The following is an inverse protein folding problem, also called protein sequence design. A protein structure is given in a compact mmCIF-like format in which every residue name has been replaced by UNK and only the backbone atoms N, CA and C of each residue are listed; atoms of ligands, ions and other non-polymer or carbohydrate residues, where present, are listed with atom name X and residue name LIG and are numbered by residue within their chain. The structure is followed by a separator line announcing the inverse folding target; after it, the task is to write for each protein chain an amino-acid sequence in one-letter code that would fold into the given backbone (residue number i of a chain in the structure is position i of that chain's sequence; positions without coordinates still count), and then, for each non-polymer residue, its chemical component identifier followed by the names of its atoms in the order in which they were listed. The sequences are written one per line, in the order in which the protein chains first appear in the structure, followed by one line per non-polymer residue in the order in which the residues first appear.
data_IF_715965711421
#
_entry.id   IF_715965711421
#
_cell.length_a   1.000
_cell.length_b   1.000
_cell.length_c   1.000
_cell.angle_alpha   90.00
_cell.angle_beta   90.00
_cell.angle_gamma   90.00
#
_symmetry.space_group_name_H-M   'P 1'
#
loop_
_entity.id
_entity.type
_entity.pdbx_description
1 polymer ?
#
# COMPACT_ATOMS: atom_id res chain seq x y z
N UNK A 1 -9.88 18.80 -0.16
CA UNK A 1 -9.21 17.01 -0.52
C UNK A 1 -10.15 16.42 -0.32
N UNK A 2 -11.90 16.56 0.42
CA UNK A 2 -12.65 15.48 0.30
C UNK A 2 -13.38 14.93 -1.32
N UNK A 3 -13.05 16.03 -2.19
CA UNK A 3 -13.67 16.13 -3.53
C UNK A 3 -12.80 14.93 -4.34
N UNK A 4 -12.28 14.06 -4.11
CA UNK A 4 -11.36 12.89 -5.10
C UNK A 4 -12.08 11.71 -4.42
N UNK A 5 -12.67 11.06 -3.53
CA UNK A 5 -13.31 10.10 -3.42
C UNK A 5 -14.80 10.12 -4.08
N UNK A 6 -14.24 9.19 -5.21
CA UNK A 6 -15.54 8.69 -5.93
C UNK A 6 -16.64 7.98 -5.08
N UNK A 7 -17.23 8.32 -4.59
CA UNK A 7 -18.48 7.92 -3.55
C UNK A 7 -19.95 7.82 -4.60
N UNK A 8 -19.73 6.34 -5.08
CA UNK A 8 -20.86 5.88 -6.43
C UNK A 8 -20.97 5.16 -5.09
N UNK A 9 -22.72 5.75 -4.66
CA UNK A 9 -23.94 4.90 -3.54
C UNK A 9 -24.63 3.97 -4.18
N UNK A 10 -24.07 2.77 -4.28
CA UNK A 10 -24.96 1.52 -4.86
C UNK A 10 -25.55 0.85 -3.41
N UNK A 11 -27.05 1.18 -3.38
CA UNK A 11 -28.05 0.66 -2.24
C UNK A 11 -27.38 -0.10 -1.41
N UNK A 12 -27.06 0.45 -0.09
CA UNK A 12 -26.90 -0.46 1.27
C UNK A 12 -25.04 -0.64 1.71
N UNK A 13 -24.55 -0.15 0.81
CA UNK A 13 -22.89 0.31 1.65
C UNK A 13 -22.28 1.42 0.52
N UNK A 14 -21.58 2.19 1.14
CA UNK A 14 -20.82 3.49 0.12
C UNK A 14 -19.50 2.81 -0.45
N UNK A 15 -19.40 2.58 -1.70
CA UNK A 15 -17.79 1.91 -1.98
C UNK A 15 -17.13 3.50 -2.36
N UNK A 16 -15.85 3.48 -1.95
CA UNK A 16 -14.74 4.22 -1.85
C UNK A 16 -13.31 3.94 -2.96
N UNK A 17 -13.21 4.40 -4.25
CA UNK A 17 -12.21 4.07 -5.01
C UNK A 17 -11.12 5.14 -4.26
N UNK A 18 -10.06 4.39 -4.24
CA UNK A 18 -8.48 5.06 -3.95
C UNK A 18 -8.05 5.39 -5.08
N UNK A 19 -8.41 5.94 -6.00
CA UNK A 19 -7.89 6.88 -6.88
C UNK A 19 -6.73 7.68 -7.10
N UNK A 20 -5.19 6.76 -7.13
CA UNK A 20 -3.68 7.65 -6.93
C UNK A 20 -3.66 8.33 -8.16
N UNK A 21 -3.15 9.25 -7.78
CA UNK A 21 -1.96 9.72 -8.78
C UNK A 21 -1.07 8.89 -9.59
N UNK A 22 -0.50 9.56 -10.27
CA UNK A 22 0.73 8.46 -11.57
C UNK A 22 1.85 8.41 -10.63
N UNK A 23 2.54 8.82 -9.88
CA UNK A 23 3.69 9.12 -8.82
C UNK A 23 3.35 7.88 -7.84
N UNK A 24 1.99 7.92 -7.64
CA UNK A 24 1.73 7.10 -6.80
C UNK A 24 1.55 5.62 -6.99
N UNK A 25 1.24 5.42 -8.15
CA UNK A 25 1.00 4.38 -8.76
C UNK A 25 2.37 3.17 -8.59
N UNK A 26 3.25 4.31 -9.69
CA UNK A 26 4.42 4.15 -10.20
C UNK A 26 5.01 3.75 -8.55
N UNK A 27 5.37 3.99 -7.30
CA UNK A 27 5.81 4.09 -6.20
C UNK A 27 7.24 4.96 -6.13
N UNK A 28 6.69 6.25 -6.24
CA UNK A 28 7.41 7.57 -5.93
C UNK A 28 7.19 8.38 -4.96
N UNK A 29 7.69 8.99 -3.85
CA UNK A 29 7.28 10.02 -3.00
C UNK A 29 7.00 11.19 -4.07
N UNK A 30 6.32 12.03 -3.36
CA UNK A 30 6.72 13.85 -3.30
C UNK A 30 7.94 14.38 -3.61
N UNK A 31 8.39 14.79 -4.91
CA UNK A 31 9.46 15.88 -5.05
C UNK A 31 10.50 14.79 -5.96
N UNK A 32 10.24 13.38 -5.97
CA UNK A 32 10.89 12.54 -6.74
C UNK A 32 11.31 13.48 -8.16
N UNK A 33 12.62 13.50 -8.43
CA UNK A 33 12.90 14.09 -9.68
C UNK A 33 11.99 13.30 -11.39
N UNK A 34 12.02 12.41 -10.92
CA UNK A 34 11.60 11.15 -12.08
C UNK A 34 9.99 11.51 -12.47
N UNK A 35 9.28 12.07 -11.49
CA UNK A 35 7.71 12.35 -11.38
C UNK A 35 7.59 13.77 -11.32
N UNK A 36 8.41 14.69 -11.14
CA UNK A 36 7.89 16.42 -10.91
C UNK A 36 7.12 16.93 -11.83
N UNK A 37 6.24 17.31 -11.47
CA UNK A 37 5.09 17.83 -11.71
C UNK A 37 3.91 17.02 -11.85
N UNK A 38 4.17 15.83 -11.88
CA UNK A 38 3.02 14.82 -11.73
C UNK A 38 2.09 14.70 -10.75
N UNK A 39 2.34 14.98 -9.47
CA UNK A 39 1.42 14.75 -8.22
C UNK A 39 0.49 15.52 -8.34
N UNK A 40 -0.58 14.80 -7.26
CA UNK A 40 -2.16 15.03 -7.43
C UNK A 40 -2.72 15.67 -8.83
N UNK A 41 -2.42 15.60 -9.95
CA UNK A 41 -2.92 16.00 -11.12
C UNK A 41 -4.20 14.83 -11.75
N UNK A 42 -3.81 13.27 -11.46
CA UNK A 42 -4.73 12.59 -11.91
C UNK A 42 -5.35 11.65 -10.78
N UNK A 43 -5.43 11.83 -9.26
CA UNK A 43 -6.46 11.66 -8.47
C UNK A 43 -5.20 11.86 -7.04
N UNK A 44 -5.08 11.23 -5.73
CA UNK A 44 -4.60 12.20 -4.49
C UNK A 44 -3.41 10.99 -4.63
N UNK A 45 -2.43 12.19 -4.15
CA UNK A 45 -0.81 11.73 -4.05
C UNK A 45 -0.93 11.08 -2.10
N UNK A 46 -0.13 9.56 -2.38
CA UNK A 46 -0.57 9.21 -1.21
C UNK A 46 1.01 8.50 -1.03
N UNK A 47 1.97 9.29 -0.21
CA UNK A 47 3.09 9.02 0.61
C UNK A 47 3.09 8.10 1.68
N UNK A 48 2.67 8.37 2.68
CA UNK A 48 2.78 7.51 3.79
C UNK A 48 0.89 7.35 4.66
N UNK A 49 1.56 6.49 5.69
CA UNK A 49 0.15 6.16 6.61
C UNK A 49 -0.55 7.44 7.01
N UNK A 50 -0.16 8.93 7.55
CA UNK A 50 -0.64 9.85 7.54
C UNK A 50 -1.38 10.52 6.48
N UNK A 51 -1.30 10.20 5.40
CA UNK A 51 -2.06 10.72 4.05
C UNK A 51 -3.49 9.84 4.43
N UNK A 52 -3.47 8.65 4.40
CA UNK A 52 -4.35 7.60 4.50
C UNK A 52 -5.46 8.13 5.96
N UNK A 53 -4.51 8.10 6.91
CA UNK A 53 -5.44 8.57 8.17
C UNK A 53 -6.07 10.09 7.96
N UNK A 54 -5.99 10.96 7.30
CA UNK A 54 -6.32 12.46 7.05
C UNK A 54 -7.53 11.64 6.13
N UNK A 55 -7.16 11.24 5.30
CA UNK A 55 -8.25 10.93 3.96
C UNK A 55 -9.61 9.78 4.75
N UNK A 56 -9.24 9.00 5.62
CA UNK A 56 -10.40 8.88 6.36
C UNK A 56 -10.83 8.62 7.54
N UNK A 57 -10.14 10.40 8.00
CA UNK A 57 -10.72 10.80 9.06
C UNK A 57 -12.39 11.31 8.75
N UNK A 58 -13.00 10.52 10.19
CA UNK A 58 -14.29 10.61 10.26
C UNK A 58 -15.34 9.47 9.17
N UNK A 59 -14.39 8.54 8.36
CA UNK A 59 -14.99 7.30 7.84
C UNK A 59 -14.88 6.32 8.18
N UNK A 60 -16.30 5.43 9.13
CA UNK A 60 -15.74 4.78 9.53
C UNK A 60 -15.10 3.32 8.55
N UNK A 61 -14.47 3.17 8.77
CA UNK A 61 -14.17 1.65 7.71
C UNK A 61 -15.17 -0.14 7.47
N UNK A 62 -15.52 -0.09 8.56
CA UNK A 62 -16.36 -1.34 8.40
C UNK A 62 -17.43 -0.76 7.56
N UNK A 63 -18.26 0.16 7.17
CA UNK A 63 -19.55 0.88 6.58
C UNK A 63 -18.96 1.38 5.36
N UNK A 64 -17.95 0.98 4.84
CA UNK A 64 -17.62 1.25 3.66
C UNK A 64 -16.65 0.23 2.86
N UNK A 65 -17.02 -0.14 1.26
CA UNK A 65 -16.16 -1.05 0.30
C UNK A 65 -15.14 -0.59 0.06
N UNK A 66 -14.03 -0.58 0.33
CA UNK A 66 -12.95 0.03 -0.55
C UNK A 66 -12.78 -0.30 -1.99
N UNK A 67 -12.56 0.15 -2.93
CA UNK A 67 -11.97 -0.25 -4.21
C UNK A 67 -10.52 0.30 -4.53
N UNK A 68 -9.48 -1.04 -4.62
CA UNK A 68 -8.24 -0.47 -4.60
C UNK A 68 -7.25 -0.65 -6.34
N UNK A 69 -6.19 -0.31 -6.35
CA UNK A 69 -5.66 -0.95 -7.73
C UNK A 69 -4.99 -1.85 -7.45
N UNK A 70 -4.48 -3.31 -8.54
CA UNK A 70 -3.76 -4.09 -8.49
C UNK A 70 -2.27 -3.99 -8.73
N UNK A 71 -2.27 -2.79 -8.79
CA UNK A 71 -0.84 -2.33 -9.78
C UNK A 71 0.18 -2.77 -8.71
N UNK A 72 1.63 -2.12 -8.68
CA UNK A 72 2.63 -2.20 -8.15
C UNK A 72 2.59 -1.80 -7.39
N UNK A 73 1.68 -0.72 -6.72
CA UNK A 73 1.71 -0.04 -5.45
C UNK A 73 0.24 -0.83 -4.96
N UNK A 74 -0.47 -1.71 -5.38
CA UNK A 74 -1.69 -2.37 -4.70
C UNK A 74 -1.72 -2.76 -3.20
N UNK A 75 -0.29 -4.17 -3.23
CA UNK A 75 -0.52 -4.83 -1.77
C UNK A 75 0.17 -3.03 -0.34
N UNK A 76 0.90 -2.23 -0.87
CA UNK A 76 1.36 -1.16 -0.05
C UNK A 76 0.04 -0.40 0.19
N UNK A 77 -0.88 0.13 -0.79
CA UNK A 77 -1.94 0.66 -0.60
C UNK A 77 -3.31 -0.26 0.33
N UNK A 78 -3.02 -1.87 0.06
CA UNK A 78 -4.07 -2.51 0.70
C UNK A 78 -3.21 -2.28 2.58
N UNK A 79 -2.45 -2.41 2.66
CA UNK A 79 -1.42 -2.46 3.81
C UNK A 79 -1.65 -1.14 4.16
N UNK A 80 -1.08 0.24 4.11
CA UNK A 80 -1.76 1.32 4.41
C UNK A 80 -3.30 1.49 5.35
N UNK A 81 -4.17 0.84 4.13
CA UNK A 81 -5.75 0.60 4.61
C UNK A 81 -6.00 -0.62 5.91
N UNK A 82 -5.42 -1.33 5.89
CA UNK A 82 -5.23 -2.44 7.00
C UNK A 82 -4.35 -1.47 8.37
N UNK A 83 -3.82 -1.06 8.47
CA UNK A 83 -2.96 -0.38 9.47
C UNK A 83 -3.79 0.77 9.87
N UNK A 84 -4.61 1.54 9.07
CA UNK A 84 -6.01 2.59 9.18
C UNK A 84 -6.87 1.96 10.26
N UNK A 85 -7.59 1.00 9.15
CA UNK A 85 -8.65 -0.15 10.00
C UNK A 85 -8.01 -0.60 11.37
N UNK A 86 -7.06 -0.93 11.67
CA UNK A 86 -6.35 -1.21 12.78
C UNK A 86 -6.50 -0.35 14.07
N UNK A 87 -5.82 0.65 13.49
CA UNK A 87 -6.06 2.06 14.29
C UNK A 87 -7.73 2.65 14.79
N UNK A 88 -8.70 2.12 14.04
CA UNK A 88 -10.11 2.00 14.60
C UNK A 88 -10.76 1.23 14.97
N UNK A 89 -9.63 -0.07 15.41
CA UNK A 89 -10.16 -1.12 16.55
C UNK A 89 -11.54 -2.31 15.25
N UNK A 90 -10.67 -1.92 14.37
CA UNK A 90 -11.17 -2.90 13.06
C UNK A 90 -10.29 -4.08 13.27
N UNK A 91 -10.96 -5.47 13.30
CA UNK A 91 -10.06 -6.59 12.71
C UNK A 91 -10.04 -6.81 11.48
N UNK A 92 -9.07 -7.77 10.51
CA UNK A 92 -8.98 -7.82 9.18
C UNK A 92 -10.64 -8.18 8.62
N UNK A 93 -11.03 -9.25 9.42
CA UNK A 93 -12.40 -9.76 8.95
C UNK A 93 -13.72 -7.90 8.34
N UNK A 94 -13.53 -7.10 9.66
CA UNK A 94 -14.39 -6.18 9.48
C UNK A 94 -14.27 -5.49 8.39
N UNK A 95 -12.91 -5.11 7.60
CA UNK A 95 -12.38 -4.47 6.14
C UNK A 95 -12.99 -5.50 4.42
N UNK A 96 -13.96 -5.33 4.11
CA UNK A 96 -14.87 -4.92 2.98
C UNK A 96 -13.92 -4.26 1.77
N UNK A 97 -13.60 -5.35 0.58
CA UNK A 97 -13.02 -4.44 -0.77
C UNK A 97 -12.63 -5.28 -1.52
N UNK A 98 -12.28 -4.27 -2.30
CA UNK A 98 -12.24 -4.99 -3.86
C UNK A 98 -10.46 -4.53 -4.39
N UNK A 99 -9.84 -5.31 -4.92
CA UNK A 99 -8.51 -4.65 -5.90
C UNK A 99 -8.71 -5.29 -7.01
N UNK A 100 -8.46 -3.98 -8.29
CA UNK A 100 -8.93 -3.67 -9.52
C UNK A 100 -8.20 -4.21 -10.57
N UNK A 101 -7.26 -5.28 -11.36
CA UNK A 101 -6.71 -5.63 -12.01
C UNK A 101 -6.52 -5.08 -13.52
N UNK A 102 -6.21 -3.75 -13.36
CA UNK A 102 -5.99 -3.01 -14.94
C UNK A 102 -4.81 -4.02 -15.22
N UNK A 103 -4.90 -4.52 -16.69
CA UNK A 103 -4.10 -5.21 -17.76
C UNK A 103 -2.73 -5.62 -16.91
N UNK A 104 -1.79 -6.78 -16.05
CA UNK A 104 -1.06 -6.31 -15.52
C UNK A 104 0.28 -6.12 -16.43
N UNK A 105 1.25 -5.81 -15.78
CA UNK A 105 2.79 -5.28 -16.49
C UNK A 105 2.91 -6.40 -15.92
N UNK A 106 3.52 -7.65 -16.90
CA UNK A 106 3.74 -9.19 -16.98
C UNK A 106 5.60 -9.02 -15.99
N UNK A 107 5.77 -8.08 -15.21
CA UNK A 107 7.44 -8.53 -14.73
C UNK A 107 7.46 -8.90 -13.59
N UNK A 108 8.78 -9.40 -13.61
CA UNK A 108 8.59 -10.34 -11.99
C UNK A 108 8.07 -9.82 -10.53
N UNK A 109 8.69 -8.54 -10.45
CA UNK A 109 8.16 -7.98 -9.41
C UNK A 109 6.54 -7.52 -9.26
N UNK A 110 5.95 -7.53 -10.47
CA UNK A 110 4.60 -7.42 -10.29
C UNK A 110 3.40 -8.54 -9.87
N UNK A 111 4.02 -9.58 -10.88
CA UNK A 111 4.04 -10.98 -10.42
C UNK A 111 4.13 -11.24 -9.01
N UNK A 112 4.93 -11.07 -8.47
CA UNK A 112 5.42 -11.35 -7.32
C UNK A 112 4.62 -10.57 -6.23
N UNK A 113 4.22 -9.21 -6.45
CA UNK A 113 3.70 -8.68 -5.55
C UNK A 113 2.17 -9.43 -5.41
N UNK A 114 1.51 -9.27 -7.06
CA UNK A 114 0.18 -10.01 -7.10
C UNK A 114 0.16 -11.17 -6.35
N UNK A 115 0.86 -12.35 -6.13
CA UNK A 115 0.71 -13.67 -5.73
C UNK A 115 0.80 -13.54 -4.12
N UNK A 116 1.57 -12.79 -3.48
CA UNK A 116 1.80 -12.62 -2.39
C UNK A 116 0.83 -11.87 -1.71
N UNK A 117 0.05 -10.50 -2.15
CA UNK A 117 -1.08 -10.06 -2.51
C UNK A 117 -2.52 -11.35 -2.56
N UNK A 118 -2.29 -12.11 -3.30
CA UNK A 118 -3.29 -12.71 -3.56
C UNK A 118 -3.96 -13.85 -2.36
N UNK A 119 -2.41 -14.87 -2.20
CA UNK A 119 -2.30 -15.18 -0.81
C UNK A 119 -2.80 -14.81 0.78
N UNK A 120 -2.46 -13.61 0.83
CA UNK A 120 -2.75 -12.95 2.27
C UNK A 120 -4.17 -12.53 2.25
N UNK A 121 -4.69 -11.92 1.27
CA UNK A 121 -6.55 -11.93 0.66
C UNK A 121 -6.98 -13.16 1.26
N UNK A 122 -6.47 -14.25 0.36
CA UNK A 122 -7.34 -15.16 0.66
C UNK A 122 -7.44 -16.18 2.15
N UNK A 123 -6.20 -15.66 2.81
CA UNK A 123 -5.92 -16.16 4.08
C UNK A 123 -6.56 -15.02 5.35
N UNK A 124 -6.53 -13.88 5.04
CA UNK A 124 -6.69 -13.30 6.00
C UNK A 124 -8.20 -12.37 5.97
N UNK A 125 -8.82 -11.83 4.16
CA UNK A 125 -9.72 -10.96 4.22
C UNK A 125 -11.00 -11.81 3.70
N UNK A 126 -11.47 -12.36 4.63
CA UNK A 126 -12.46 -13.18 3.82
C UNK A 126 -14.12 -12.37 3.42
N UNK A 127 -13.46 -10.55 3.49
CA UNK A 127 -14.80 -9.64 2.49
C UNK A 127 -13.96 -8.88 1.51
N UNK A 128 -13.01 -9.55 0.71
CA UNK A 128 -12.35 -8.45 -0.50
C UNK A 128 -11.83 -9.39 -1.41
N UNK A 129 -12.53 -8.74 -2.69
CA UNK A 129 -12.25 -9.39 -3.86
C UNK A 129 -11.27 -9.04 -5.10
N UNK A 130 -10.70 -10.14 -6.16
CA UNK A 130 -10.29 -9.46 -7.43
C UNK A 130 -11.44 -9.19 -8.26
N UNK A 131 -10.65 -7.90 -8.73
CA UNK A 131 -11.55 -8.06 -9.92
C UNK A 131 -11.00 -7.60 -11.27
N UNK A 132 -11.24 -7.93 -12.43
CA UNK A 132 -10.51 -7.48 -13.87
C UNK A 132 -11.50 -6.15 -14.12
N UNK A 133 -10.65 -5.24 -14.92
CA UNK A 133 -10.78 -4.26 -15.25
C UNK A 133 -10.47 -3.20 -14.43
N UNK A 134 -10.90 -1.60 -15.22
CA UNK A 134 -10.18 -0.66 -14.56
C UNK A 134 -10.78 -0.26 -13.25
N UNK A 135 -10.20 0.32 -12.26
CA UNK A 135 -10.70 1.47 -10.46
C UNK A 135 -11.72 2.19 -11.23
N UNK A 136 -12.75 1.86 -10.76
CA UNK A 136 -14.26 3.29 -10.55
C UNK A 136 -13.42 4.41 -10.61
N UNK A 137 -14.00 5.34 -11.12
CA UNK A 137 -13.57 7.17 -10.97
C UNK A 137 -12.08 7.19 -11.76
N UNK A 138 -11.49 6.14 -12.14
CA UNK A 138 -10.27 6.26 -13.25
C UNK A 138 -10.05 7.44 -14.37
N UNK A 139 -9.83 8.30 -14.41
CA UNK A 139 -10.18 9.04 -15.64
C UNK A 139 -10.65 10.37 -15.84
N UNK A 140 -11.58 10.00 -15.03
CA UNK A 140 -12.73 11.05 -14.59
C UNK A 140 -11.52 12.64 -14.66
N UNK A 141 -11.92 13.49 -15.42
CA UNK A 141 -11.65 14.81 -15.51
C UNK A 141 -11.73 15.84 -14.26
N UNK A 142 -12.28 15.15 -13.04
CA UNK A 142 -12.15 15.68 -11.74
C UNK A 142 -10.65 16.24 -11.44
N UNK A 143 -9.67 15.69 -11.60
CA UNK A 143 -8.54 16.22 -11.09
C UNK A 143 -7.89 17.87 -11.50
N UNK A 144 -8.30 18.78 -9.79
CA UNK A 144 -7.14 19.84 -10.10
C UNK A 144 -5.71 19.79 -10.10
N UNK A 145 -4.91 21.11 -10.14
CA UNK A 145 -4.20 21.60 -10.54
C UNK A 145 -2.77 20.65 -9.73
N UNK A 146 -3.26 19.29 -8.79
CA UNK A 146 -1.84 18.84 -7.85
C UNK A 146 -1.57 20.57 -7.14
N UNK A 147 -1.02 19.94 -5.95
CA UNK A 147 -0.36 20.73 -5.29
C UNK A 147 0.70 19.97 -4.43
N UNK A 148 1.96 19.56 -5.20
CA UNK A 148 3.54 19.17 -5.24
C UNK A 148 3.82 20.20 -4.36
N UNK A 149 4.00 21.43 -4.07
CA UNK A 149 4.67 21.92 -3.05
C UNK A 149 4.28 21.33 -1.67
N UNK A 150 3.00 21.60 -1.77
CA UNK A 150 2.33 21.19 0.04
C UNK A 150 2.41 19.38 0.09
N UNK A 151 2.07 18.77 -0.99
CA UNK A 151 2.68 16.95 -0.79
C UNK A 151 4.34 17.03 -0.51
N UNK A 152 5.53 17.66 -1.04
CA UNK A 152 6.62 17.74 -0.91
C UNK A 152 6.87 18.05 1.11
N UNK A 153 6.26 19.56 0.99
CA UNK A 153 6.45 19.63 2.45
C UNK A 153 5.40 18.91 3.25
N UNK A 154 4.29 18.25 3.31
CA UNK A 154 3.54 17.33 4.21
C UNK A 154 4.85 15.96 4.18
N UNK A 155 5.32 15.44 3.13
CA UNK A 155 6.26 14.43 3.41
C UNK A 155 7.32 14.45 4.08
N UNK A 156 8.16 16.47 4.06
CA UNK A 156 9.35 15.95 4.84
C UNK A 156 9.01 16.62 6.48
N UNK A 157 7.75 16.72 6.73
CA UNK A 157 6.94 17.14 8.01
C UNK A 157 7.14 15.64 8.81
N UNK A 158 6.41 14.57 7.78
CA UNK A 158 6.27 12.90 8.08
C UNK A 158 7.63 12.48 8.76
N UNK A 159 8.74 12.77 7.57
CA UNK A 159 9.88 12.23 8.12
C UNK A 159 10.62 12.51 9.15
N UNK A 160 9.87 13.84 9.69
CA UNK A 160 10.61 14.81 10.58
C UNK A 160 9.86 14.24 12.06
N UNK A 161 8.80 13.68 11.86
CA UNK A 161 7.60 13.27 13.26
C UNK A 161 7.30 12.40 13.22
N UNK A 162 7.46 11.10 12.25
CA UNK A 162 7.18 9.86 12.06
C UNK A 162 7.91 9.19 13.60
N UNK A 163 7.03 8.85 14.44
CA UNK A 163 7.16 7.94 15.11
C UNK A 163 8.24 6.66 14.83
N UNK A 164 9.51 6.67 15.20
CA UNK A 164 10.05 5.49 15.35
C UNK A 164 10.39 4.74 16.61
N UNK A 165 10.89 3.81 16.36
CA UNK A 165 11.36 2.92 17.99
C UNK A 165 12.51 3.30 17.44
N UNK A 166 13.22 3.68 18.86
CA UNK A 166 14.50 3.55 19.31
C UNK A 166 15.35 2.50 19.58
N UNK A 167 14.19 1.20 19.74
CA UNK A 167 14.89 -0.36 20.19
C UNK A 167 15.17 -0.71 18.54
N UNK A 168 16.45 -1.26 18.42
CA UNK A 168 17.12 -1.66 17.41
C UNK A 168 17.03 -3.32 17.29
N UNK A 169 16.03 -3.52 18.30
CA UNK A 169 15.78 -5.15 18.30
C UNK A 169 14.13 -5.60 18.46
N UNK A 170 13.45 -4.34 18.97
CA UNK A 170 11.81 -4.99 19.31
C UNK A 170 11.34 -5.04 20.39
N UNK A 171 12.58 -5.68 21.07
CA UNK A 171 12.73 -6.82 22.57
C UNK A 171 12.28 -6.01 23.41
N UNK A 172 12.56 -4.69 24.10
CA UNK A 172 12.38 -3.73 24.96
C UNK A 172 10.89 -3.46 25.11
N UNK A 173 10.18 -3.10 24.21
CA UNK A 173 8.82 -2.75 24.22
C UNK A 173 7.78 -3.24 23.41
N UNK A 174 6.91 -4.33 24.00
CA UNK A 174 5.61 -5.04 23.27
C UNK A 174 5.00 -4.63 22.32
N UNK A 175 5.05 -2.68 22.43
CA UNK A 175 3.78 -2.22 21.72
C UNK A 175 5.31 -1.36 20.91
N UNK A 176 6.16 -1.78 20.43
CA UNK A 176 6.88 -0.41 19.63
C UNK A 176 6.86 -1.55 18.93
N UNK A 177 6.32 -0.98 17.38
CA UNK A 177 7.04 -1.27 15.82
C UNK A 177 8.73 -1.44 15.56
N UNK A 178 9.17 -1.75 14.86
CA UNK A 178 10.24 -1.95 14.34
C UNK A 178 10.66 -0.55 13.65
N UNK A 179 12.26 0.23 13.89
CA UNK A 179 12.48 1.54 13.31
C UNK A 179 12.07 1.47 12.00
N UNK A 180 11.80 2.08 11.03
CA UNK A 180 11.73 2.40 9.70
C UNK A 180 12.74 1.57 8.69
N UNK A 181 14.56 2.20 9.03
CA UNK A 181 15.39 1.06 8.81
C UNK A 181 15.61 -0.16 8.78
N UNK A 182 14.78 -0.87 9.84
CA UNK A 182 14.93 -2.24 10.32
C UNK A 182 13.42 -3.05 9.40
N UNK A 183 11.93 -2.38 9.20
CA UNK A 183 11.33 -2.58 8.73
C UNK A 183 11.59 -2.69 6.97
N UNK A 184 12.49 -1.85 6.60
CA UNK A 184 12.83 -1.94 5.36
C UNK A 184 14.23 -3.04 5.17
N UNK A 185 15.11 -2.80 6.17
CA UNK A 185 16.14 -4.08 6.17
C UNK A 185 14.92 -5.86 6.14
N UNK A 186 14.20 -5.25 6.93
CA UNK A 186 13.39 -7.23 6.69
C UNK A 186 12.83 -7.32 5.36
N UNK A 187 12.04 -6.30 4.87
CA UNK A 187 10.95 -6.39 4.05
C UNK A 187 11.96 -6.59 2.28
N UNK A 188 13.15 -6.05 2.52
CA UNK A 188 14.41 -6.76 2.02
C UNK A 188 14.69 -8.15 2.17
N UNK A 189 14.70 -8.52 2.92
CA UNK A 189 15.62 -9.93 3.30
C UNK A 189 14.02 -10.75 3.09
N UNK A 190 12.89 -10.70 3.47
CA UNK A 190 11.89 -11.08 3.08
C UNK A 190 11.62 -11.74 1.44
N UNK A 191 11.85 -10.67 0.22
CA UNK A 191 12.11 -10.60 -0.63
C UNK A 191 12.94 -11.12 -1.10
N UNK A 192 14.15 -11.33 -0.76
CA UNK A 192 15.55 -11.99 -1.03
C UNK A 192 15.19 -13.95 -0.92
N UNK A 193 14.76 -14.17 0.27
CA UNK A 193 14.14 -15.39 1.17
C UNK A 193 12.84 -15.91 0.36
N UNK A 194 12.14 -15.04 -0.71
CA UNK A 194 11.25 -15.21 -0.91
C UNK A 194 9.69 -15.83 -0.12
N UNK A 195 9.95 -15.05 1.25
CA UNK A 195 8.51 -15.02 1.70
C UNK A 195 7.80 -14.03 1.23
N UNK A 196 6.55 -14.22 2.00
CA UNK A 196 5.34 -13.22 1.90
C UNK A 196 5.35 -11.85 2.29
N UNK A 197 5.41 -10.84 1.05
CA UNK A 197 5.63 -9.64 1.34
C UNK A 197 4.86 -8.79 2.17
N UNK A 198 3.49 -9.15 2.09
CA UNK A 198 2.44 -8.26 2.73
C UNK A 198 2.72 -8.33 4.86
N UNK A 199 3.44 -8.88 5.45
CA UNK A 199 3.95 -9.01 6.39
C UNK A 199 4.94 -7.93 6.74
N UNK A 200 5.58 -8.11 6.05
CA UNK A 200 6.80 -6.93 6.43
C UNK A 200 6.28 -5.75 5.34
N UNK A 201 5.39 -5.84 4.65
CA UNK A 201 5.06 -4.45 4.11
C UNK A 201 3.99 -3.83 5.65
N UNK A 202 3.51 -4.48 6.23
CA UNK A 202 2.56 -4.09 7.62
C UNK A 202 3.23 -3.49 8.50
N UNK A 203 4.92 -3.74 8.48
CA UNK A 203 5.82 -3.37 9.41
C UNK A 203 6.41 -1.98 8.55
N UNK A 204 6.35 -2.10 7.73
CA UNK A 204 7.01 -1.01 7.00
C UNK A 204 6.19 0.31 7.11
N UNK A 205 4.55 0.15 6.52
CA UNK A 205 3.61 0.99 7.22
C UNK A 205 3.14 1.30 8.77
N UNK A 206 3.21 0.50 9.35
CA UNK A 206 3.71 0.88 11.13
C UNK A 206 4.87 1.71 11.50
N UNK A 207 5.71 1.38 10.85
CA UNK A 207 7.38 1.96 10.98
C UNK A 207 6.79 3.17 10.51
N UNK A 208 6.51 4.49 9.86
CA UNK A 208 6.33 5.23 9.09
C UNK A 208 6.96 5.19 7.62
N UNK A 209 7.27 4.24 7.26
CA UNK A 209 7.85 3.90 5.75
C UNK A 209 6.57 4.65 4.84
N UNK A 210 7.72 5.45 3.69
CA UNK A 210 7.01 6.12 2.67
C UNK A 210 6.86 5.70 1.63
N UNK A 211 5.84 5.80 0.45
CA UNK A 211 5.85 4.75 -0.50
C UNK A 211 6.59 4.62 -1.52
N UNK A 212 7.65 5.88 -1.81
CA UNK A 212 9.22 5.49 -2.52
C UNK A 212 10.12 4.72 -1.67
N UNK A 213 9.98 4.76 -0.25
CA UNK A 213 11.09 4.15 0.43
C UNK A 213 10.64 2.89 0.33
N UNK A 214 9.62 2.49 0.47
CA UNK A 214 8.94 0.89 0.21
C UNK A 214 9.53 0.34 -1.20
N UNK A 215 9.05 1.37 -1.98
CA UNK A 215 9.04 0.39 -3.62
C UNK A 215 10.67 0.58 -4.22
N UNK A 216 11.56 1.69 -3.32
CA UNK A 216 13.11 1.47 -3.82
C UNK A 216 13.77 0.17 -3.41
N UNK A 217 13.14 -0.11 -1.78
CA UNK A 217 13.68 -1.11 -1.14
C UNK A 217 13.36 -2.41 -2.01
N UNK A 218 12.18 -2.42 -2.62
CA UNK A 218 11.66 -3.71 -3.28
C UNK A 218 12.22 -3.69 -4.68
N UNK A 219 12.53 -2.59 -5.47
CA UNK A 219 13.19 -2.90 -6.91
C UNK A 219 14.65 -3.24 -6.38
N UNK A 220 15.58 -2.86 -5.41
CA UNK A 220 16.74 -2.93 -5.08
C UNK A 220 17.05 -4.18 -5.05
N UNK A 221 15.98 -5.04 -4.28
CA UNK A 221 15.97 -6.46 -3.60
C UNK A 221 15.81 -7.55 -5.10
N UNK A 222 14.80 -7.30 -5.45
CA UNK A 222 14.25 -7.97 -7.03
C UNK A 222 14.55 -7.77 -8.13
N UNK A 223 15.40 -6.48 -8.75
CA UNK A 223 15.70 -5.86 -9.62
C UNK A 223 14.57 -4.96 -10.15
N UNK A 224 15.26 -4.21 -11.17
CA UNK A 224 14.34 -3.00 -11.68
C UNK A 224 13.15 -3.23 -12.03
N UNK A 225 11.99 -2.55 -12.45
CA UNK A 225 10.99 -3.01 -13.56
C UNK A 225 11.41 -2.13 -14.75
N UNK A 226 11.61 -3.15 -15.80
CA UNK A 226 11.92 -3.45 -17.23
C UNK A 226 10.72 -3.11 -17.92
N UNK A 227 10.28 -2.07 -18.06
CA UNK A 227 9.00 -2.33 -19.33
C UNK A 227 9.54 -3.14 -20.61
N UNK A 228 8.61 -3.32 -20.89
CA UNK A 228 8.37 -4.92 -21.57
C UNK A 228 9.05 -4.66 -22.75
N UNK A 229 10.35 -4.90 -22.74
CA UNK A 229 11.42 -4.75 -24.54
C UNK A 229 12.49 -5.21 -24.56
N UNK A 230 12.21 -6.52 -23.79
CA UNK A 230 13.58 -7.03 -23.84
C UNK A 230 13.46 -8.80 -22.96
N UNK A 231 13.84 -9.98 -24.01
CA UNK A 231 13.89 -11.12 -23.74
C UNK A 231 13.13 -11.79 -22.52
N UNK A 232 12.86 -13.08 -22.87
CA UNK A 232 13.66 -14.34 -23.31
C UNK A 232 14.28 -14.86 -22.51
N UNK A 233 13.97 -15.91 -21.69
CA UNK A 233 14.71 -17.10 -20.84
C UNK A 233 15.08 -16.73 -19.46
N UNK A 234 13.59 -17.55 -18.78
CA UNK A 234 14.08 -18.20 -17.90
C UNK A 234 12.71 -17.76 -16.35
N UNK A 235 12.05 -18.43 -16.58
CA UNK A 235 10.68 -18.48 -15.85
C UNK A 235 10.71 -18.65 -14.46
N UNK A 236 9.77 -17.53 -13.92
CA UNK A 236 9.90 -17.33 -12.53
C UNK A 236 9.18 -18.54 -11.84
N UNK A 237 10.01 -18.63 -10.84
CA UNK A 237 10.17 -19.13 -9.62
C UNK A 237 8.03 -19.37 -8.73
N UNK A 238 8.04 -20.49 -8.53
CA UNK A 238 6.24 -20.14 -8.02
C UNK A 238 6.02 -19.47 -6.38
N UNK A 239 5.08 -18.96 -6.56
CA UNK A 239 5.03 -18.29 -4.95
C UNK A 239 5.03 -19.06 -4.26
N UNK A 240 5.29 -19.01 -2.85
CA UNK A 240 5.55 -19.86 -2.15
C UNK A 240 4.33 -19.60 -1.28
N UNK A 241 3.49 -20.84 -0.41
CA UNK A 241 2.55 -20.79 0.27
C UNK A 241 2.80 -20.01 1.28
N UNK A 242 2.03 -18.77 2.04
CA UNK A 242 1.43 -18.08 2.84
C UNK A 242 1.24 -19.01 3.92
N UNK A 243 2.19 -18.74 5.21
CA UNK A 243 2.20 -19.42 6.03
C UNK A 243 1.69 -18.36 7.10
N UNK A 244 0.62 -19.01 7.63
CA UNK A 244 0.12 -17.85 8.48
C UNK A 244 0.85 -17.97 10.09
N UNK A 245 1.26 -17.45 10.40
CA UNK A 245 2.01 -16.72 11.51
C UNK A 245 2.46 -15.94 12.31
N UNK A 246 2.60 -14.66 11.90
CA UNK A 246 2.71 -13.09 12.41
C UNK A 246 1.90 -12.19 12.61
N UNK A 247 0.67 -12.46 12.23
CA UNK A 247 -0.21 -11.88 13.42
C UNK A 247 -0.30 -11.89 14.47
N UNK A 248 0.58 -10.91 15.01
CA UNK A 248 0.59 -10.40 16.46
C UNK A 248 -0.42 -9.12 16.51
N UNK A 249 -1.35 -9.26 16.58
CA UNK A 249 -2.42 -8.45 16.93
C UNK A 249 -1.48 -7.81 18.01
N UNK A 250 -2.09 -6.06 18.23
CA UNK A 250 -1.77 -6.34 19.81
C UNK A 250 -2.93 -6.82 20.59
N UNK A 251 -1.49 -6.90 21.92
CA UNK A 251 -2.29 -7.74 22.97
C UNK A 251 -3.57 -7.18 23.71
N UNK A 252 -4.48 -6.77 23.73
CA UNK A 252 -5.55 -6.23 23.74
C UNK A 252 -6.98 -6.13 23.35
N UNK A 253 -7.36 -6.40 21.84
CA UNK A 253 -8.36 -6.87 21.55
C UNK A 253 -9.06 -7.86 22.29
N UNK A 254 -10.15 -7.65 23.26
CA UNK A 254 -11.10 -8.43 23.71
C UNK A 254 -12.22 -8.06 23.43
#
# INVERSE_FOLDING_TARGET
MKDTLDLSRTTGTAALALVCDAPTRAGFDPGDPAAAGAFGREGVALAHLGDVRRLFDGVPLDRVRLALPGGLTGMWLLALCLVTAEEQWLAPDGLGGTTYEERPAATALALRLRGDLTAYVSASLPHWAFRAGSLPGRGSPTAGPGDEAAAVAALARWRETREESTDRQGLADPYLWPSVRQSLDGLADAAIDGDCLMDATLDCVRAGVTTGEWAHTLRAALGAYESPAAYAHGGPASPAPYRTGRHRAPAGVR
#
